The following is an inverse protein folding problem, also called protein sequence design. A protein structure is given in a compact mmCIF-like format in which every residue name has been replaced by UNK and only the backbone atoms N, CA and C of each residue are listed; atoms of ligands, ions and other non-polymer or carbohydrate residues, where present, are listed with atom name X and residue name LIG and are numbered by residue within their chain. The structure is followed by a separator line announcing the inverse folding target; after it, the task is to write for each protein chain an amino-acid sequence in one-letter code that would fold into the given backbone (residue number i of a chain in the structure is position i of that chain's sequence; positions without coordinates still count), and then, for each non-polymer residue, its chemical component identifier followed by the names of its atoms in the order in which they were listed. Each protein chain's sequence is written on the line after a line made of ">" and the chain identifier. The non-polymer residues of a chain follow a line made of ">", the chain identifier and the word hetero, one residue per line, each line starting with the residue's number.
data_IF_307512637599
#
_entry.id   IF_307512637599
#
_cell.length_a   1.000
_cell.length_b   1.000
_cell.length_c   1.000
_cell.angle_alpha   90.00
_cell.angle_beta   90.00
_cell.angle_gamma   90.00
#
_symmetry.space_group_name_H-M   'P 1'
#
loop_
_entity.id
_entity.type
_entity.pdbx_description
1 polymer ?
#
# COMPACT_ATOMS: atom_id res chain seq x y z
N UNK A 1 -9.33 -16.93 -3.82
CA UNK A 1 -8.42 -17.13 -4.49
C UNK A 1 -8.14 -17.57 -6.36
N UNK A 2 -8.79 -18.41 -6.26
CA UNK A 2 -8.23 -18.66 -7.84
C UNK A 2 -8.56 -17.40 -8.76
N UNK A 3 -9.24 -16.44 -8.90
CA UNK A 3 -9.73 -15.53 -9.29
C UNK A 3 -8.34 -14.82 -9.68
N UNK A 4 -7.55 -14.54 -8.28
CA UNK A 4 -6.28 -14.02 -8.57
C UNK A 4 -5.20 -14.37 -9.25
N UNK A 5 -4.76 -15.80 -8.70
CA UNK A 5 -4.02 -16.44 -9.66
C UNK A 5 -4.47 -16.73 -11.06
N UNK A 6 -5.39 -16.45 -11.58
CA UNK A 6 -5.41 -16.46 -12.76
C UNK A 6 -5.59 -15.10 -13.62
N UNK A 7 -5.59 -14.02 -12.37
CA UNK A 7 -5.55 -12.76 -13.35
C UNK A 7 -3.76 -12.16 -13.52
N UNK A 8 -3.01 -13.03 -12.07
CA UNK A 8 -1.46 -12.78 -12.63
C UNK A 8 -1.25 -13.30 -14.03
N UNK A 9 -1.82 -14.82 -14.01
CA UNK A 9 -1.13 -15.79 -15.21
C UNK A 9 -1.62 -14.82 -16.39
N UNK A 10 -2.72 -14.27 -16.45
CA UNK A 10 -3.31 -13.41 -17.67
C UNK A 10 -2.65 -11.80 -17.97
N UNK A 11 -1.37 -11.49 -17.47
CA UNK A 11 -0.78 -10.84 -17.40
C UNK A 11 0.30 -11.21 -17.63
N UNK A 12 1.22 -12.23 -17.96
CA UNK A 12 2.05 -12.73 -17.84
C UNK A 12 2.84 -12.68 -19.43
N UNK A 13 3.74 -11.97 -19.51
CA UNK A 13 4.17 -11.79 -21.12
C UNK A 13 5.11 -13.35 -21.49
N UNK A 14 5.40 -13.87 -20.67
CA UNK A 14 5.94 -15.03 -20.82
C UNK A 14 5.43 -16.59 -20.33
N UNK A 15 5.35 -17.40 -20.46
CA UNK A 15 4.72 -18.92 -19.96
C UNK A 15 5.38 -19.25 -18.59
N UNK A 16 5.11 -19.44 -17.63
CA UNK A 16 5.53 -20.32 -16.61
C UNK A 16 4.88 -21.87 -16.16
N UNK A 17 5.53 -22.57 -15.48
CA UNK A 17 5.36 -23.99 -15.07
C UNK A 17 4.69 -23.97 -13.53
N UNK A 18 4.96 -22.74 -12.48
CA UNK A 18 4.76 -22.55 -11.51
C UNK A 18 5.00 -20.89 -11.14
N UNK A 19 4.62 -20.18 -10.63
CA UNK A 19 4.84 -18.91 -9.81
C UNK A 19 4.97 -18.90 -7.77
N UNK A 20 6.43 -18.74 -7.87
CA UNK A 20 6.76 -19.08 -6.49
C UNK A 20 7.07 -17.91 -5.51
N UNK A 21 6.25 -17.48 -4.87
CA UNK A 21 6.24 -16.37 -4.03
C UNK A 21 6.96 -16.69 -2.80
N UNK A 22 7.94 -16.40 -1.83
CA UNK A 22 8.44 -16.40 -0.84
C UNK A 22 8.33 -15.49 0.16
N UNK A 23 7.71 -15.36 1.19
CA UNK A 23 7.37 -14.61 2.01
C UNK A 23 8.67 -14.03 2.68
N UNK A 24 9.25 -12.97 2.80
CA UNK A 24 10.20 -12.64 3.54
C UNK A 24 9.92 -12.44 5.42
N UNK A 25 10.81 -12.13 6.11
CA UNK A 25 10.59 -11.71 7.18
C UNK A 25 10.69 -9.98 7.45
N UNK A 26 10.04 -9.22 8.68
CA UNK A 26 10.12 -7.95 8.66
C UNK A 26 11.20 -7.59 8.54
N UNK A 27 11.81 -6.27 7.94
CA UNK A 27 10.69 -5.45 7.17
C UNK A 27 10.43 -6.00 5.92
N UNK A 28 10.62 -6.63 5.54
CA UNK A 28 10.60 -7.41 3.81
C UNK A 28 9.80 -8.49 3.85
N UNK A 29 8.80 -8.39 4.32
CA UNK A 29 7.50 -9.40 3.52
C UNK A 29 7.12 -8.84 2.19
N UNK A 30 6.74 -9.94 1.78
CA UNK A 30 6.08 -9.98 -0.03
C UNK A 30 4.60 -9.64 0.32
N UNK A 31 3.89 -8.65 -0.41
CA UNK A 31 2.51 -8.24 -0.37
C UNK A 31 2.07 -8.59 -1.46
N UNK A 32 2.83 -9.44 -2.89
CA UNK A 32 2.31 -10.21 -3.79
C UNK A 32 1.64 -11.47 -2.88
N UNK A 33 2.63 -12.01 -2.21
CA UNK A 33 2.21 -13.40 -1.30
C UNK A 33 0.64 -13.04 -0.37
N UNK A 34 0.60 -11.98 -0.02
CA UNK A 34 -0.91 -11.69 0.78
C UNK A 34 -1.55 -11.75 -0.50
N UNK A 35 -1.18 -10.70 -1.73
CA UNK A 35 -2.16 -11.20 -2.79
C UNK A 35 -2.77 -11.66 -3.14
N UNK A 36 -2.62 -12.91 -3.69
CA UNK A 36 -2.32 -14.02 -3.95
C UNK A 36 -3.26 -15.17 -3.33
N UNK A 37 -2.98 -15.61 -1.47
CA UNK A 37 -3.18 -16.35 -0.81
C UNK A 37 -4.69 -15.04 0.15
N UNK A 38 -4.78 -13.63 -0.24
CA UNK A 38 -6.02 -13.34 0.86
C UNK A 38 -6.07 -13.56 2.37
N UNK A 39 -4.61 -13.45 2.55
CA UNK A 39 -4.74 -13.67 4.15
C UNK A 39 -4.79 -11.81 4.16
N UNK A 40 -5.72 -11.77 5.46
CA UNK A 40 -6.18 -10.83 6.22
C UNK A 40 -5.17 -10.53 7.20
N UNK A 41 -4.76 -11.46 7.67
CA UNK A 41 -3.80 -11.47 9.36
C UNK A 41 -2.41 -12.40 9.06
N UNK A 42 -1.63 -12.20 9.69
CA UNK A 42 -0.61 -13.37 10.11
C UNK A 42 0.76 -12.77 9.11
N UNK A 43 1.87 -13.17 9.68
CA UNK A 43 2.72 -12.45 9.33
C UNK A 43 3.42 -13.54 8.19
N UNK A 44 3.14 -14.89 8.34
CA UNK A 44 3.61 -15.91 7.50
C UNK A 44 4.70 -16.02 6.99
N UNK A 45 6.02 -15.61 7.95
CA UNK A 45 7.19 -15.74 7.92
C UNK A 45 7.89 -16.88 6.99
N UNK A 46 8.64 -16.43 6.11
CA UNK A 46 9.56 -17.83 5.48
C UNK A 46 8.68 -18.68 4.83
N UNK A 47 7.14 -18.57 5.34
CA UNK A 47 6.05 -18.87 3.92
C UNK A 47 6.01 -19.38 2.54
N UNK A 48 5.55 -20.22 2.09
CA UNK A 48 5.90 -19.73 0.23
C UNK A 48 4.26 -20.04 -0.05
N UNK A 49 3.55 -19.14 -0.87
CA UNK A 49 2.90 -19.99 -1.75
C UNK A 49 3.05 -19.95 -3.43
N UNK A 50 2.84 -20.84 -3.96
CA UNK A 50 3.07 -21.65 -5.03
C UNK A 50 1.63 -21.47 -5.61
N UNK A 51 1.63 -20.93 -7.34
CA UNK A 51 0.42 -20.06 -7.71
C UNK A 51 0.55 -21.29 -9.18
N UNK A 52 -0.32 -21.92 -9.52
CA UNK A 52 -0.66 -23.02 -10.56
C UNK A 52 -1.12 -22.17 -11.65
N UNK A 53 -0.82 -22.51 -12.91
CA UNK A 53 -1.61 -21.90 -14.10
C UNK A 53 -3.20 -22.12 -14.70
N UNK A 54 -3.49 -23.72 -13.72
CA UNK A 54 -4.98 -23.52 -13.54
C UNK A 54 -6.25 -22.80 -12.40
N UNK A 55 -5.01 -21.83 -12.06
CA UNK A 55 -5.55 -21.14 -10.95
C UNK A 55 -5.68 -21.55 -9.63
N UNK A 56 -5.19 -23.08 -9.01
CA UNK A 56 -4.76 -23.38 -7.63
C UNK A 56 -3.66 -22.87 -7.47
N UNK A 57 -3.84 -22.86 -5.84
CA UNK A 57 -2.79 -22.15 -5.21
C UNK A 57 -2.30 -23.50 -3.87
N UNK A 58 -0.96 -23.57 -4.01
CA UNK A 58 -1.10 -24.39 -2.50
C UNK A 58 0.11 -22.98 -1.37
N UNK A 59 -0.01 -23.25 -0.06
CA UNK A 59 0.69 -22.63 0.82
C UNK A 59 1.46 -23.99 1.53
N UNK A 60 2.88 -23.48 1.28
CA UNK A 60 4.03 -24.32 2.34
C UNK A 60 4.05 -22.90 3.30
N UNK A 61 3.87 -23.78 4.69
CA UNK A 61 3.32 -23.05 5.93
C UNK A 61 4.11 -23.68 7.19
N UNK A 62 5.37 -22.72 7.65
CA UNK A 62 5.45 -23.15 8.98
C UNK A 62 4.01 -23.79 9.89
N UNK A 63 3.93 -24.84 10.97
CA UNK A 63 3.30 -24.97 11.97
C UNK A 63 3.02 -23.53 12.75
N UNK A 64 3.64 -22.57 12.92
CA UNK A 64 3.13 -21.39 13.76
C UNK A 64 1.96 -20.54 12.77
N UNK A 65 2.16 -20.71 11.74
CA UNK A 65 1.02 -19.93 10.73
C UNK A 65 -0.31 -20.75 10.29
N UNK A 66 0.05 -22.15 10.46
CA UNK A 66 -0.86 -23.72 10.22
C UNK A 66 -2.09 -22.88 10.49
N UNK A 67 -2.55 -22.49 12.01
CA UNK A 67 -4.04 -22.33 11.90
C UNK A 67 -4.68 -21.21 11.08
N UNK A 68 -3.33 -20.16 10.74
CA UNK A 68 -4.21 -18.72 10.00
C UNK A 68 -4.25 -19.27 8.48
N UNK A 69 -3.65 -20.12 8.18
CA UNK A 69 -3.26 -21.05 6.67
C UNK A 69 -4.72 -21.22 6.45
N UNK A 70 -4.83 -22.42 7.61
CA UNK A 70 -6.35 -23.40 7.25
C UNK A 70 -7.41 -22.60 7.37
N UNK A 71 -7.46 -21.62 7.86
CA UNK A 71 -8.66 -20.35 7.68
C UNK A 71 -9.29 -19.97 6.11
N UNK A 72 -7.77 -20.08 5.29
CA UNK A 72 -8.18 -19.60 3.90
C UNK A 72 -8.57 -20.72 2.92
N UNK A 73 -9.18 -20.27 1.91
CA UNK A 73 -9.55 -21.57 0.73
C UNK A 73 -8.77 -22.33 -0.12
N UNK A 74 -7.72 -22.49 0.78
CA UNK A 74 -6.35 -23.14 -0.43
C UNK A 74 -5.81 -24.70 -0.07
N UNK A 75 -5.03 -25.05 -0.39
CA UNK A 75 -4.39 -26.58 -0.33
C UNK A 75 -3.08 -25.64 0.92
N UNK A 76 -3.00 -26.33 1.61
CA UNK A 76 -1.87 -26.03 3.38
C UNK A 76 -1.35 -27.44 3.62
N UNK A 77 0.36 -27.46 3.14
CA UNK A 77 1.04 -27.99 3.46
C UNK A 77 2.22 -27.29 4.38
N UNK A 78 2.91 -28.32 5.89
CA UNK A 78 3.04 -27.65 7.18
C UNK A 78 4.47 -28.18 6.84
N UNK A 79 5.30 -27.67 7.11
CA UNK A 79 7.07 -27.50 7.70
C UNK A 79 7.15 -27.20 9.14
N UNK A 80 8.23 -28.08 9.79
CA UNK A 80 9.01 -28.00 10.94
C UNK A 80 10.43 -27.09 10.82
N UNK A 81 11.08 -28.02 9.67
CA UNK A 81 12.05 -27.00 9.30
C UNK A 81 12.72 -26.07 7.78
N UNK A 82 13.61 -25.65 7.85
CA UNK A 82 14.12 -25.07 6.73
C UNK A 82 14.51 -26.29 5.79
N UNK A 83 14.91 -27.34 6.22
CA UNK A 83 15.36 -28.08 5.12
C UNK A 83 13.71 -29.03 4.55
N UNK A 84 13.01 -29.14 5.77
CA UNK A 84 11.46 -29.91 5.82
C UNK A 84 11.11 -28.86 4.53
N UNK A 85 10.81 -27.40 4.40
CA UNK A 85 10.40 -26.87 3.76
C UNK A 85 10.91 -27.10 2.06
N UNK A 86 12.57 -26.81 2.12
CA UNK A 86 12.89 -27.16 0.67
C UNK A 86 12.71 -28.61 0.33
N UNK A 87 12.88 -29.68 0.94
CA UNK A 87 12.39 -31.00 0.13
C UNK A 87 10.83 -30.66 -0.51
N UNK A 88 9.76 -30.06 0.33
CA UNK A 88 8.68 -30.00 -0.18
C UNK A 88 8.07 -29.51 -1.19
N UNK A 89 9.29 -28.10 -1.40
CA UNK A 89 9.70 -27.39 -2.98
C UNK A 89 9.84 -28.30 -4.10
N UNK A 90 11.08 -29.25 -3.86
CA UNK A 90 11.67 -29.57 -4.44
C UNK A 90 10.94 -31.07 -4.92
N UNK A 91 9.86 -31.39 -4.38
CA UNK A 91 8.44 -32.31 -4.97
C UNK A 91 7.50 -31.45 -5.69
N UNK A 92 7.13 -30.73 -5.08
CA UNK A 92 5.79 -29.79 -5.61
C UNK A 92 6.45 -29.53 -7.24
N UNK A 93 7.46 -28.94 -7.17
CA UNK A 93 8.18 -27.89 -8.68
C UNK A 93 9.21 -29.10 -9.59
N UNK A 94 8.62 -30.73 -9.14
CA UNK A 94 9.51 -31.33 -9.54
C UNK A 94 9.09 -31.45 -11.38
N UNK A 95 10.08 -31.53 -12.16
CA UNK A 95 9.59 -31.37 -13.63
C UNK A 95 9.16 -29.62 -13.81
N UNK A 96 9.39 -28.47 -12.99
CA UNK A 96 8.65 -27.47 -13.95
C UNK A 96 10.61 -26.84 -14.15
N UNK A 97 10.29 -26.56 -15.99
CA UNK A 97 12.02 -26.02 -16.44
C UNK A 97 11.75 -24.54 -16.06
N UNK A 98 10.44 -23.73 -16.03
CA UNK A 98 9.91 -22.32 -16.15
C UNK A 98 9.82 -21.65 -14.90
N UNK A 99 10.11 -21.42 -13.72
CA UNK A 99 9.50 -21.19 -12.62
C UNK A 99 9.40 -19.14 -12.22
N UNK A 100 7.87 -18.87 -12.23
CA UNK A 100 8.05 -17.47 -11.92
C UNK A 100 8.51 -17.03 -10.97
N UNK A 101 9.45 -15.82 -10.35
CA UNK A 101 9.56 -14.99 -9.16
C UNK A 101 9.38 -13.68 -9.29
N UNK A 102 9.04 -13.40 -7.98
CA UNK A 102 9.49 -11.36 -8.07
C UNK A 102 10.27 -11.06 -7.66
N UNK A 103 11.11 -11.04 -8.41
CA UNK A 103 12.50 -10.18 -8.32
C UNK A 103 12.07 -8.73 -7.20
N UNK A 104 11.23 -8.04 -7.30
CA UNK A 104 10.97 -6.84 -6.44
C UNK A 104 11.13 -6.91 -4.97
N UNK A 105 10.48 -7.78 -4.77
CA UNK A 105 9.97 -8.43 -3.26
C UNK A 105 10.86 -9.99 -2.89
N UNK A 106 11.75 -10.14 -3.63
CA UNK A 106 12.86 -11.69 -3.25
C UNK A 106 13.73 -11.24 -2.92
N UNK A 107 14.21 -10.74 -1.25
CA UNK A 107 15.35 -10.98 -0.97
C UNK A 107 16.87 -11.99 -1.21
N UNK A 108 17.59 -11.44 -1.70
CA UNK A 108 18.79 -12.10 -1.86
C UNK A 108 18.60 -13.68 -0.94
N UNK A 109 18.56 -13.07 0.21
CA UNK A 109 18.78 -14.43 0.82
C UNK A 109 17.76 -15.64 0.80
N UNK A 110 16.76 -15.31 0.61
CA UNK A 110 15.13 -16.25 0.00
C UNK A 110 15.36 -16.87 -1.62
N UNK A 111 16.01 -16.11 -2.46
CA UNK A 111 16.46 -16.68 -3.24
C UNK A 111 17.49 -17.56 -3.81
N UNK A 112 17.99 -17.38 -2.39
CA UNK A 112 19.52 -18.88 -2.58
C UNK A 112 18.64 -19.72 -1.88
N UNK A 113 17.76 -19.94 -1.04
CA UNK A 113 16.77 -20.43 -0.40
C UNK A 113 16.00 -21.15 -1.24
N UNK A 114 15.58 -20.79 -2.36
CA UNK A 114 14.80 -20.79 -3.57
C UNK A 114 15.31 -21.92 -4.15
N UNK A 115 16.32 -21.31 -4.45
CA UNK A 115 17.34 -22.18 -5.66
C UNK A 115 18.05 -23.71 -5.22
N UNK A 116 17.64 -23.56 -3.98
CA UNK A 116 17.86 -25.13 -3.36
C UNK A 116 16.85 -25.85 -3.08
N UNK A 117 15.46 -25.70 -3.49
CA UNK A 117 14.03 -26.18 -3.30
C UNK A 117 13.88 -26.48 -4.55
N UNK A 118 14.12 -25.58 -5.92
CA UNK A 118 14.35 -25.74 -7.13
C UNK A 118 15.10 -25.60 -8.22
N UNK A 119 15.65 -27.13 -8.43
CA UNK A 119 17.13 -27.35 -8.64
C UNK A 119 17.32 -26.83 -9.95
N UNK A 120 17.84 -25.52 -10.87
CA UNK A 120 18.22 -25.20 -11.64
C UNK A 120 16.94 -25.21 -12.86
N UNK A 121 15.68 -24.22 -13.01
CA UNK A 121 15.17 -23.67 -13.67
C UNK A 121 15.39 -22.69 -14.23
N UNK A 122 14.57 -22.24 -15.35
CA UNK A 122 14.65 -21.57 -16.01
C UNK A 122 13.60 -19.95 -15.54
N UNK A 123 14.06 -19.17 -14.44
CA UNK A 123 13.54 -18.05 -13.74
C UNK A 123 13.24 -17.42 -14.76
N UNK A 124 11.82 -16.84 -14.31
CA UNK A 124 10.82 -15.50 -14.99
C UNK A 124 10.45 -14.24 -13.54
N UNK A 125 10.60 -13.36 -13.92
CA UNK A 125 10.18 -12.35 -13.18
C UNK A 125 8.78 -11.93 -13.66
N UNK A 126 7.81 -12.12 -12.50
CA UNK A 126 6.63 -11.65 -12.73
C UNK A 126 5.74 -10.60 -12.04
N UNK A 127 7.05 -9.70 -11.63
CA UNK A 127 6.76 -8.75 -10.65
C UNK A 127 6.09 -7.83 -11.31
N UNK A 128 6.17 -7.53 -12.84
CA UNK A 128 5.07 -6.32 -13.66
C UNK A 128 3.62 -7.12 -13.92
N UNK A 129 3.80 -8.22 -13.87
CA UNK A 129 2.58 -9.25 -13.65
C UNK A 129 1.40 -8.93 -12.93
N UNK A 130 2.29 -9.00 -12.00
CA UNK A 130 1.41 -9.11 -10.14
C UNK A 130 0.99 -7.53 -10.25
N UNK A 131 2.31 -6.76 -10.12
CA UNK A 131 1.44 -5.10 -10.51
C UNK A 131 0.36 -4.79 -10.80
N UNK A 132 0.32 -5.46 -12.79
CA UNK A 132 -0.50 -5.12 -13.02
C UNK A 132 -1.78 -5.49 -13.35
N UNK A 133 -1.55 -6.81 -11.88
CA UNK A 133 -2.85 -7.69 -11.10
C UNK A 133 -3.56 -6.55 -10.43
N UNK A 134 -2.89 -6.19 -9.41
CA UNK A 134 -2.87 -5.13 -8.58
C UNK A 134 -3.92 -3.99 -8.57
N UNK A 135 -3.96 -3.66 -9.93
CA UNK A 135 -4.07 -2.10 -10.23
C UNK A 135 -5.65 -2.22 -10.26
N UNK A 136 -6.32 -3.47 -10.63
CA UNK A 136 -7.60 -3.93 -10.90
C UNK A 136 -7.98 -4.19 -10.06
N UNK A 137 -8.91 -3.39 -8.71
CA UNK A 137 -8.97 -3.72 -7.10
C UNK A 137 -10.73 -4.78 -7.59
N UNK A 138 -10.68 -6.28 -6.98
CA UNK A 138 -11.59 -7.08 -6.97
C UNK A 138 -12.78 -6.63 -5.69
N UNK A 139 -13.95 -7.03 -5.83
CA UNK A 139 -14.70 -6.46 -4.89
C UNK A 139 -14.08 -6.86 -3.26
N UNK A 140 -13.86 -7.64 -2.92
CA UNK A 140 -13.02 -7.44 -1.58
C UNK A 140 -12.20 -7.03 -1.28
N UNK A 141 -11.52 -6.64 -2.29
CA UNK A 141 -10.29 -5.46 -1.88
C UNK A 141 -10.93 -4.14 -1.85
N UNK A 142 -11.64 -3.74 -2.50
CA UNK A 142 -12.87 -2.64 -2.41
C UNK A 142 -13.57 -2.45 -0.93
N UNK A 143 -14.13 -3.57 -0.60
CA UNK A 143 -14.52 -3.34 0.61
C UNK A 143 -13.75 -2.92 1.74
N UNK A 144 -12.22 -3.41 1.50
CA UNK A 144 -11.68 -3.35 2.80
C UNK A 144 -10.68 -2.20 2.55
N UNK A 145 -10.75 -1.59 1.62
CA UNK A 145 -10.56 -0.24 1.35
C UNK A 145 -11.09 1.00 1.39
N UNK A 146 -12.72 0.78 1.36
CA UNK A 146 -13.77 1.59 1.71
C UNK A 146 -13.93 1.49 3.15
N UNK A 147 -13.53 0.31 3.88
CA UNK A 147 -13.47 0.36 5.51
C UNK A 147 -12.46 1.11 5.72
N UNK A 148 -11.32 1.01 5.29
CA UNK A 148 -9.64 1.35 5.60
C UNK A 148 -9.82 3.42 5.33
N UNK A 149 -10.54 3.47 4.52
CA UNK A 149 -10.75 5.18 4.36
C UNK A 149 -11.52 5.35 4.83
N UNK A 150 -12.84 4.72 5.68
CA UNK A 150 -13.66 5.32 6.05
C UNK A 150 -13.14 5.75 7.78
N UNK A 151 -12.86 4.97 8.50
CA UNK A 151 -12.02 4.39 9.50
C UNK A 151 -10.72 6.21 9.75
N UNK A 152 -10.48 6.17 8.78
CA UNK A 152 -9.60 7.45 8.60
C UNK A 152 -10.18 8.92 8.22
N UNK A 153 -11.40 8.92 7.17
CA UNK A 153 -12.04 9.65 7.55
C UNK A 153 -12.72 9.91 8.51
N UNK A 154 -13.32 9.00 9.70
CA UNK A 154 -14.06 9.71 11.13
C UNK A 154 -12.84 9.80 11.74
N UNK A 155 -11.67 9.80 11.92
CA UNK A 155 -10.41 10.36 12.69
C UNK A 155 -10.07 11.32 12.59
N UNK A 156 -10.27 11.66 10.86
CA UNK A 156 -9.91 13.45 9.91
C UNK A 156 -10.83 14.23 10.45
N UNK A 157 -12.56 13.61 10.81
CA UNK A 157 -13.78 14.91 11.36
C UNK A 157 -13.33 15.10 12.71
N UNK A 158 -12.64 13.89 13.67
CA UNK A 158 -12.55 14.14 15.43
C UNK A 158 -11.35 14.92 15.64
N UNK A 159 -10.70 15.03 14.89
CA UNK A 159 -8.79 15.92 14.74
C UNK A 159 -9.30 17.27 15.34
N UNK A 160 -10.29 18.39 14.91
CA UNK A 160 -10.97 19.50 15.74
C UNK A 160 -11.05 19.42 17.42
N UNK A 161 -11.30 18.16 17.80
CA UNK A 161 -11.95 17.59 19.11
C UNK A 161 -10.65 17.57 19.97
N UNK A 162 -10.21 17.32 19.66
CA UNK A 162 -8.40 16.72 19.90
C UNK A 162 -7.42 17.82 20.23
N UNK A 163 -7.71 18.16 18.80
CA UNK A 163 -6.11 19.19 18.98
C UNK A 163 -6.49 20.35 19.79
N UNK A 164 -5.10 20.63 20.55
CA UNK A 164 -5.28 22.14 21.39
C UNK A 164 -4.38 22.73 20.97
N UNK A 165 -3.92 23.71 21.00
CA UNK A 165 -2.35 24.83 21.86
C UNK A 165 -1.74 24.49 22.37
N UNK A 166 -0.42 24.11 22.45
CA UNK A 166 0.59 23.55 22.98
C UNK A 166 1.08 22.05 22.62
N UNK A 167 0.25 20.81 22.15
CA UNK A 167 -0.05 19.82 22.19
C UNK A 167 0.95 19.82 20.79
N UNK A 168 2.13 18.54 21.54
CA UNK A 168 3.19 18.31 20.10
C UNK A 168 2.72 17.61 19.44
N UNK A 169 3.70 17.34 18.34
CA UNK A 169 3.39 16.57 16.57
C UNK A 169 3.55 14.88 17.17
N UNK A 170 4.31 14.56 18.26
CA UNK A 170 4.23 13.03 18.48
C UNK A 170 3.04 12.89 19.09
N UNK A 171 2.39 13.40 19.97
CA UNK A 171 1.16 13.63 20.89
C UNK A 171 -0.23 13.38 19.84
N UNK A 172 -0.06 14.19 19.35
CA UNK A 172 -0.73 14.43 18.16
C UNK A 172 -1.25 13.21 17.02
N UNK A 173 0.35 12.79 16.65
CA UNK A 173 0.33 11.59 15.70
C UNK A 173 -0.12 10.32 16.22
N UNK A 174 0.30 9.87 17.74
CA UNK A 174 -0.66 9.08 18.44
C UNK A 174 -1.54 8.94 18.91
N UNK A 175 -2.42 9.80 19.27
CA UNK A 175 -3.82 10.71 18.98
C UNK A 175 -4.58 9.92 18.18
N UNK A 176 -4.21 10.31 17.25
CA UNK A 176 -4.49 9.87 15.29
C UNK A 176 -4.66 8.19 15.46
N UNK A 177 -2.93 7.42 15.59
CA UNK A 177 -2.99 6.44 15.92
C UNK A 177 -3.98 5.33 16.76
N UNK A 178 -4.00 5.96 17.70
CA UNK A 178 -5.05 5.38 19.16
C UNK A 178 -6.35 5.29 18.15
N UNK A 179 -7.11 6.67 17.98
CA UNK A 179 -8.48 6.95 17.50
C UNK A 179 -8.64 5.66 16.05
N UNK A 180 -7.46 5.81 15.33
CA UNK A 180 -7.86 4.48 14.28
C UNK A 180 -7.85 3.21 14.64
N UNK A 181 -7.16 2.53 15.66
CA UNK A 181 -6.71 1.02 16.07
C UNK A 181 -8.27 1.40 17.23
N UNK A 182 -8.99 2.22 17.62
CA UNK A 182 -10.13 1.49 18.29
C UNK A 182 -11.31 1.63 17.64
N UNK A 183 -11.22 2.27 16.32
CA UNK A 183 -12.16 1.95 15.00
C UNK A 183 -12.18 0.50 13.99
N UNK A 184 -11.18 0.13 14.39
CA UNK A 184 -10.74 -1.76 13.90
C UNK A 184 -9.88 -1.12 13.05
N UNK A 185 -8.95 -0.40 13.02
CA UNK A 185 -7.36 -0.70 12.53
C UNK A 185 -6.76 -1.67 12.87
N UNK A 186 -6.10 -2.06 12.12
CA UNK A 186 -4.60 -3.09 12.63
C UNK A 186 -3.73 -2.13 12.66
N UNK A 187 -3.22 -1.23 12.72
CA UNK A 187 -2.29 0.04 12.50
C UNK A 187 -2.75 0.99 11.82
N UNK A 188 -1.39 2.04 11.30
CA UNK A 188 -1.63 2.68 10.73
C UNK A 188 -0.53 2.10 8.98
N UNK A 189 -1.33 2.80 7.78
CA UNK A 189 -0.49 2.45 6.49
C UNK A 189 0.44 3.00 6.57
N UNK A 190 1.28 4.07 6.87
CA UNK A 190 2.13 4.32 7.03
C UNK A 190 2.74 5.32 8.49
N UNK A 191 3.81 5.53 8.79
CA UNK A 191 4.08 6.98 10.05
C UNK A 191 3.27 8.06 9.79
N UNK A 192 2.35 8.38 10.51
CA UNK A 192 1.78 9.42 10.63
C UNK A 192 2.74 10.75 10.96
N UNK A 193 2.51 11.56 9.61
CA UNK A 193 2.69 12.85 9.81
C UNK A 193 1.99 14.01 10.98
N UNK A 194 2.31 14.49 11.57
CA UNK A 194 1.90 15.41 12.00
C UNK A 194 2.47 16.84 12.20
N UNK A 195 2.73 17.62 11.41
CA UNK A 195 3.88 18.73 11.50
C UNK A 195 3.10 20.58 11.64
N UNK A 196 3.42 20.85 12.25
CA UNK A 196 2.91 22.41 12.74
C UNK A 196 3.71 23.54 12.38
N UNK A 197 3.02 24.63 12.00
CA UNK A 197 4.04 25.35 11.39
C UNK A 197 4.56 25.56 10.10
N UNK A 198 5.72 25.69 10.49
CA UNK A 198 6.56 25.88 9.14
C UNK A 198 7.32 24.24 8.84
N UNK A 199 7.39 23.17 10.00
CA UNK A 199 7.32 21.55 9.78
C UNK A 199 6.50 21.45 8.26
N UNK A 200 5.44 22.18 8.39
CA UNK A 200 4.15 21.57 7.35
C UNK A 200 4.37 21.60 5.90
N UNK A 201 6.05 22.53 5.53
CA UNK A 201 6.26 22.52 4.51
C UNK A 201 6.99 20.93 4.02
N UNK A 202 7.43 20.54 5.00
CA UNK A 202 8.25 19.28 4.47
C UNK A 202 7.40 17.83 4.27
N UNK A 203 7.15 17.19 2.78
CA UNK A 203 6.80 16.37 2.20
C UNK A 203 6.77 15.10 3.40
N UNK A 204 8.27 15.45 3.90
CA UNK A 204 7.74 13.55 4.33
C UNK A 204 9.08 13.97 6.09
N UNK A 205 8.23 14.61 6.34
CA UNK A 205 8.11 15.29 7.85
C UNK A 205 7.95 14.28 8.79
N UNK A 206 8.62 13.77 9.95
CA UNK A 206 8.62 12.41 11.30
C UNK A 206 7.82 13.82 12.07
N UNK A 207 6.91 13.25 12.75
CA UNK A 207 6.54 14.33 14.27
C UNK A 207 7.44 13.99 14.91
N UNK A 208 8.04 15.35 15.88
CA UNK A 208 8.75 16.04 16.30
C UNK A 208 8.03 16.31 17.88
N UNK A 209 8.84 17.36 18.48
CA UNK A 209 8.57 17.30 20.06
C UNK A 209 7.99 19.36 19.88
N UNK A 210 7.69 19.61 18.86
CA UNK A 210 7.17 20.58 18.26
C UNK A 210 5.90 20.88 18.75
N UNK A 211 5.74 21.83 19.46
CA UNK A 211 4.06 22.40 20.08
C UNK A 211 3.53 23.46 18.97
N UNK A 212 1.84 22.39 18.92
CA UNK A 212 1.08 23.55 17.97
C UNK A 212 1.42 25.06 18.76
N UNK A 213 1.40 26.51 18.13
CA UNK A 213 1.16 27.22 18.49
C UNK A 213 -0.06 28.32 17.85
N UNK A 214 -0.65 29.48 18.62
CA UNK A 214 -1.35 30.32 18.10
C UNK A 214 -1.30 30.67 16.65
N UNK A 215 -2.53 30.53 15.57
CA UNK A 215 -2.35 30.38 14.52
C UNK A 215 -1.40 30.11 13.10
N UNK A 216 -1.00 28.70 13.51
CA UNK A 216 -0.36 27.95 12.95
C UNK A 216 -0.94 27.31 12.53
N UNK A 217 -0.59 26.41 11.27
CA UNK A 217 -1.36 25.57 10.48
C UNK A 217 -0.95 24.37 11.36
N UNK A 218 -1.83 22.93 10.95
CA UNK A 218 -1.80 22.02 11.93
C UNK A 218 -1.91 21.01 10.55
N UNK A 219 -0.64 20.22 9.68
CA UNK A 219 -1.13 19.26 8.26
C UNK A 219 -0.82 18.08 9.87
N UNK A 220 -1.73 17.44 8.87
CA UNK A 220 -1.82 15.64 9.34
C UNK A 220 -2.24 14.60 8.10
N UNK A 221 -1.09 13.87 7.95
CA UNK A 221 -0.71 12.90 6.94
C UNK A 221 -0.86 11.85 7.68
N UNK A 222 -2.23 10.59 7.25
CA UNK A 222 -2.01 9.39 7.81
C UNK A 222 -3.00 8.88 7.28
N UNK A 223 -3.08 7.66 7.36
CA UNK A 223 -3.43 6.23 6.95
C UNK A 223 -4.15 5.56 7.83
N UNK A 224 -5.12 4.20 7.91
CA UNK A 224 -5.47 3.15 8.62
C UNK A 224 -5.12 1.85 7.63
N UNK A 225 -4.48 0.67 8.37
CA UNK A 225 -4.08 -0.29 8.08
C UNK A 225 -5.62 -1.02 8.33
N UNK A 226 -6.63 -1.79 7.15
CA UNK A 226 -7.35 -2.62 7.59
C UNK A 226 -7.01 -3.81 7.07
N UNK A 227 -7.09 -4.95 7.96
CA UNK A 227 -6.90 -6.37 6.90
C UNK A 227 -6.20 -6.14 5.79
N UNK A 228 -4.99 -5.67 6.15
CA UNK A 228 -3.92 -5.27 5.06
C UNK A 228 -3.49 -4.33 3.96
N UNK A 229 -4.90 -3.62 4.14
CA UNK A 229 -5.32 -2.61 3.21
C UNK A 229 -5.09 -1.32 3.47
N UNK A 230 -4.27 -0.43 2.69
CA UNK A 230 -4.25 0.91 3.17
C UNK A 230 -4.88 2.28 2.93
N UNK A 231 -5.24 3.10 3.72
CA UNK A 231 -5.75 4.35 3.14
C UNK A 231 -4.80 5.64 3.56
N UNK A 232 -4.85 6.54 2.84
CA UNK A 232 -4.19 7.55 3.08
C UNK A 232 -4.67 8.93 2.90
N UNK A 233 -4.71 10.27 3.78
CA UNK A 233 -5.63 11.05 4.01
C UNK A 233 -4.37 12.34 4.32
N UNK A 234 -4.84 13.14 3.50
CA UNK A 234 -4.27 14.52 4.42
C UNK A 234 -5.35 15.88 5.07
N UNK A 235 -5.06 15.88 5.96
CA UNK A 235 -5.73 17.59 6.15
C UNK A 235 -5.04 18.43 7.53
N UNK A 236 -5.62 19.94 6.66
CA UNK A 236 -4.91 21.11 7.44
C UNK A 236 -5.75 21.83 8.48
N UNK A 237 -5.18 21.80 9.53
CA UNK A 237 -6.36 22.89 10.36
C UNK A 237 -5.14 23.81 11.06
N UNK A 238 -5.98 25.11 11.06
CA UNK A 238 -5.54 26.21 11.97
C UNK A 238 -5.90 26.24 13.57
N UNK A 239 -5.11 26.53 13.47
CA UNK A 239 -4.81 27.17 15.16
C UNK A 239 -5.64 28.34 15.49
N UNK A 240 -6.98 28.29 15.88
CA UNK A 240 -7.90 29.36 15.98
C UNK A 240 -8.01 30.09 14.99
N UNK A 241 -7.10 30.51 14.03
CA UNK A 241 -7.05 31.85 13.51
C UNK A 241 -5.96 31.47 12.21
N UNK A 242 -6.50 31.32 11.06
CA UNK A 242 -5.47 31.78 9.93
C UNK A 242 -4.98 33.28 9.27
N UNK A 243 -4.14 33.24 8.99
CA UNK A 243 -3.86 34.33 8.13
C UNK A 243 -4.88 34.67 6.97
N UNK A 244 -4.68 35.94 5.98
CA UNK A 244 -5.49 35.86 4.97
C UNK A 244 -4.46 34.86 3.52
N UNK A 245 -3.44 35.02 3.69
CA UNK A 245 -2.69 34.01 3.06
C UNK A 245 -2.27 32.69 3.04
N UNK A 246 -2.69 32.42 4.67
CA UNK A 246 -3.06 30.53 4.62
C UNK A 246 -4.39 30.55 4.27
N UNK A 247 -5.36 31.14 4.46
CA UNK A 247 -6.66 30.56 3.91
C UNK A 247 -6.43 30.68 2.34
N UNK A 248 -6.15 31.50 1.88
CA UNK A 248 -5.76 31.22 -0.02
C UNK A 248 -4.85 30.32 -0.17
N UNK A 249 -4.23 30.06 0.41
CA UNK A 249 -3.61 28.87 -0.05
C UNK A 249 -4.10 27.78 -0.05
N UNK A 250 -4.83 27.70 0.93
CA UNK A 250 -5.71 26.48 1.60
C UNK A 250 -7.42 26.18 0.70
N UNK A 251 -7.39 27.11 0.17
CA UNK A 251 -8.80 27.20 -0.49
C UNK A 251 -8.22 27.14 -2.10
N UNK A 252 -6.96 27.32 -2.63
CA UNK A 252 -6.18 27.03 -3.92
C UNK A 252 -6.02 25.51 -4.12
N UNK A 253 -5.61 25.15 -2.76
CA UNK A 253 -5.16 23.86 -2.72
C UNK A 253 -6.78 22.84 -3.24
N UNK A 254 -7.52 23.46 -2.19
CA UNK A 254 -8.74 22.76 -1.82
C UNK A 254 -9.16 22.84 -3.80
N UNK A 255 -9.81 24.01 -3.75
CA UNK A 255 -10.28 23.82 -5.71
C UNK A 255 -9.13 23.42 -6.67
N UNK A 256 -7.71 23.43 -6.44
CA UNK A 256 -7.15 22.40 -7.14
C UNK A 256 -7.53 20.50 -7.27
N UNK A 257 -7.86 20.45 -6.16
CA UNK A 257 -7.97 19.15 -5.85
C UNK A 257 -9.73 18.65 -6.69
N UNK A 258 -10.56 19.46 -5.79
CA UNK A 258 -11.90 19.13 -6.52
C UNK A 258 -11.72 19.51 -7.39
N UNK A 259 -10.81 20.17 -8.73
CA UNK A 259 -11.10 19.73 -10.29
C UNK A 259 -10.42 19.12 -10.68
N UNK A 260 -9.52 18.21 -9.93
CA UNK A 260 -8.63 17.06 -10.54
C UNK A 260 -9.69 15.68 -10.58
N UNK A 261 -10.15 15.85 -9.03
CA UNK A 261 -11.34 14.62 -8.95
C UNK A 261 -12.56 14.39 -9.68
N UNK A 262 -13.08 15.79 -10.22
CA UNK A 262 -14.37 15.91 -11.18
C UNK A 262 -13.61 15.80 -12.33
N UNK A 263 -12.46 15.54 -12.90
CA UNK A 263 -11.79 15.62 -14.39
C UNK A 263 -11.94 13.88 -14.15
N UNK A 264 -11.82 12.88 -13.14
CA UNK A 264 -11.19 11.96 -13.34
C UNK A 264 -12.42 10.90 -13.57
N UNK A 265 -11.99 10.20 -15.02
CA UNK A 265 -12.87 9.36 -15.50
C UNK A 265 -12.34 8.30 -16.29
N UNK A 266 -12.62 6.82 -16.52
CA UNK A 266 -12.30 6.19 -17.66
C UNK A 266 -12.16 6.13 -19.00
N UNK A 267 -10.62 6.44 -19.10
CA UNK A 267 -10.19 6.52 -20.47
C UNK A 267 -9.74 7.74 -20.76
N UNK A 268 -9.36 8.41 -19.26
CA UNK A 268 -8.49 9.63 -19.54
C UNK A 268 -7.16 9.47 -19.06
N UNK A 269 -6.17 10.08 -19.80
CA UNK A 269 -5.10 9.64 -19.28
C UNK A 269 -4.49 10.34 -17.92
N UNK A 270 -3.92 9.60 -16.74
CA UNK A 270 -3.89 10.27 -15.23
C UNK A 270 -2.91 11.96 -15.79
N UNK A 271 -1.66 11.45 -16.39
CA UNK A 271 -1.36 13.00 -16.66
C UNK A 271 -1.87 14.31 -16.79
N UNK A 272 -3.19 13.86 -17.47
CA UNK A 272 -4.09 15.29 -17.93
C UNK A 272 -4.56 15.35 -16.60
N UNK A 273 -5.31 14.72 -15.80
CA UNK A 273 -5.52 14.51 -14.17
C UNK A 273 -4.78 15.39 -13.22
N UNK A 274 -3.47 14.86 -13.37
CA UNK A 274 -2.17 15.55 -12.83
C UNK A 274 -2.00 17.06 -13.63
N UNK A 275 -2.53 17.28 -14.48
CA UNK A 275 -2.37 18.96 -15.10
C UNK A 275 -3.41 19.78 -14.91
N UNK A 276 -4.62 19.02 -14.80
CA UNK A 276 -5.65 20.22 -13.86
C UNK A 276 -5.71 20.72 -13.02
N UNK A 277 -4.99 19.93 -11.86
CA UNK A 277 -4.81 20.97 -10.29
C UNK A 277 -3.36 21.38 -10.60
N UNK A 278 -2.30 21.05 -11.34
CA UNK A 278 -0.94 22.13 -11.84
C UNK A 278 -0.87 23.27 -12.23
N UNK A 279 -2.14 23.38 -13.31
CA UNK A 279 -2.20 24.23 -14.43
C UNK A 279 -3.21 25.15 -13.60
N UNK A 280 -3.84 24.81 -12.78
CA UNK A 280 -4.51 25.82 -12.07
C UNK A 280 -3.63 26.24 -11.01
N UNK A 281 -2.93 25.43 -9.57
CA UNK A 281 -2.21 26.33 -8.94
C UNK A 281 -1.10 27.72 -9.86
N UNK A 282 -0.65 26.99 -10.61
CA UNK A 282 0.32 27.52 -11.42
C UNK A 282 -0.14 28.93 -11.66
N UNK A 283 -1.46 29.10 -12.24
CA UNK A 283 -2.19 29.80 -12.55
C UNK A 283 -2.39 31.63 -11.71
N UNK A 284 -2.07 31.14 -9.84
CA UNK A 284 -2.33 31.61 -8.78
C UNK A 284 -1.12 31.89 -8.47
N UNK A 285 -0.76 33.05 -7.19
CA UNK A 285 0.18 33.25 -7.20
C UNK A 285 1.15 32.24 -6.21
N UNK A 286 0.66 30.95 -6.07
CA UNK A 286 1.69 30.00 -6.04
C UNK A 286 2.30 29.07 -6.83
N UNK A 287 2.33 29.51 -8.23
CA UNK A 287 3.05 29.03 -9.11
C UNK A 287 4.15 28.41 -8.86
N UNK A 288 4.64 27.01 -9.08
CA UNK A 288 5.82 26.02 -9.16
C UNK A 288 5.78 25.72 -7.71
N UNK A 289 4.68 25.72 -6.94
CA UNK A 289 4.98 25.53 -5.36
C UNK A 289 4.31 23.83 -5.12
N UNK A 290 3.31 23.57 -6.48
CA UNK A 290 3.24 22.17 -6.47
C UNK A 290 4.01 21.08 -6.93
N UNK A 291 5.42 20.55 -6.42
CA UNK A 291 6.38 19.92 -6.59
C UNK A 291 6.75 18.56 -6.78
N UNK A 292 5.19 17.79 -6.09
CA UNK A 292 5.01 16.49 -6.82
C UNK A 292 3.79 16.00 -7.13
N UNK A 293 3.68 14.56 -7.32
CA UNK A 293 2.78 13.85 -8.45
C UNK A 293 1.42 14.38 -7.80
N UNK A 294 0.35 14.81 -8.31
CA UNK A 294 -0.99 14.51 -7.72
C UNK A 294 -1.61 13.82 -6.80
N UNK A 295 -0.98 12.64 -7.10
CA UNK A 295 -1.31 11.15 -6.89
C UNK A 295 -0.58 9.82 -7.11
N UNK A 296 -1.55 9.26 -6.27
CA UNK A 296 -1.00 7.30 -6.66
C UNK A 296 -2.43 6.57 -6.43
N UNK A 297 -2.01 5.32 -6.38
CA UNK A 297 -2.91 4.28 -6.45
C UNK A 297 -2.57 3.66 -5.00
N UNK A 298 -3.74 2.94 -4.36
CA UNK A 298 -3.68 2.74 -3.01
C UNK A 298 -4.19 1.25 -2.94
N UNK A 299 -4.08 0.29 -2.16
CA UNK A 299 -4.28 -1.13 -1.94
C UNK A 299 -3.93 -2.08 -0.75
N UNK A 300 -3.06 -3.10 -0.76
CA UNK A 300 -1.91 -3.48 0.06
C UNK A 300 -0.64 -2.55 0.78
N UNK A 301 -0.04 -1.98 0.02
CA UNK A 301 1.12 -0.87 0.08
C UNK A 301 -0.42 0.39 -0.30
N UNK A 302 0.42 1.57 1.07
CA UNK A 302 0.11 2.84 0.27
C UNK A 302 0.21 3.40 -1.13
N UNK A 303 1.50 3.20 -1.30
CA UNK A 303 2.01 3.29 -2.80
C UNK A 303 1.50 2.08 -3.98
N UNK A 304 0.30 1.55 -4.23
CA UNK A 304 0.35 0.40 -4.73
C UNK A 304 -0.23 0.25 -6.39
N UNK A 305 0.69 0.74 -6.88
CA UNK A 305 0.92 1.02 -7.78
C UNK A 305 -0.35 1.95 -8.87
N UNK A 306 0.13 2.61 -10.02
CA UNK A 306 -0.65 3.63 -10.62
C UNK A 306 -0.12 5.00 -9.81
N UNK A 307 0.64 6.24 -11.11
CA UNK A 307 0.72 7.09 -10.51
C UNK A 307 -0.28 8.52 -11.67
N UNK A 308 -0.57 9.89 -11.12
CA UNK A 308 -1.20 10.45 -11.63
C UNK A 308 0.12 11.62 -11.48
N UNK A 309 1.02 11.84 -12.58
CA UNK A 309 2.00 12.28 -12.62
C UNK A 309 2.40 13.13 -14.32
N UNK A 310 3.25 13.94 -13.97
CA UNK A 310 3.30 14.51 -15.43
C UNK A 310 3.63 14.14 -16.41
N UNK A 311 4.47 12.70 -16.22
CA UNK A 311 5.09 11.93 -17.16
C UNK A 311 4.59 10.35 -16.90
N UNK A 312 3.27 9.85 -16.61
CA UNK A 312 2.69 8.34 -16.53
C UNK A 312 2.29 8.72 -17.92
N UNK A 313 2.49 7.17 -18.56
CA UNK A 313 1.63 6.71 -19.42
C UNK A 313 0.35 6.27 -19.29
N UNK A 314 -0.04 6.26 -18.23
CA UNK A 314 -1.42 5.45 -17.29
C UNK A 314 -2.99 5.64 -17.63
N UNK A 315 -3.28 5.32 -18.43
CA UNK A 315 -5.18 5.82 -18.71
C UNK A 315 -6.10 5.13 -17.39
N UNK A 316 -6.62 5.70 -16.89
CA UNK A 316 -7.54 5.59 -16.05
C UNK A 316 -8.78 4.81 -16.56
#
# INVERSE_FOLDING_TARGET
>A
MRNRVSRIYSRLDEEVDAIVLMNGTEPNLDLSFFYATGAESGIFEGCVAILWPDGNLDMVVSELEETSARKLDVDVITFKTGEQRTQILKEALSGAGRVGVNYSALTYGNFRKLREGVPDPEEVDVGGAIEKARLIKDSQEMERLREACRIASLVADDIPNFLKEGMNETEAAAEISFRMQRLGASGTSFETIAAFGENSAEPHYAAGTRTLERGEAALFDFGALYRKYCSDITRTFFARSATAKQERMYEVVREANERAISAIRAGIPAKDVDAVAREYIDSTEFKGRFIHSLGHGIGLSVHDGGSMSPVTEMVL
#
